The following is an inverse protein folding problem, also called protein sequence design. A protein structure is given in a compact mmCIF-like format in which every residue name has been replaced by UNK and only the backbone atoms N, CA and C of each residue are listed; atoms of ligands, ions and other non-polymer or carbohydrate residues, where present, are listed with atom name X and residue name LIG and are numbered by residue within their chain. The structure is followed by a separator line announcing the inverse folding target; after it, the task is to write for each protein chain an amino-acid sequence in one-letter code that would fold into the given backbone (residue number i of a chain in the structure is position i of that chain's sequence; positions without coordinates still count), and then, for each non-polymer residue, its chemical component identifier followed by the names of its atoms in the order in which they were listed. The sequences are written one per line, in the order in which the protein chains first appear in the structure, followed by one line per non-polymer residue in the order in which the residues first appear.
data_IF_932304689752
#
_entry.id   IF_932304689752
#
_cell.length_a   1.000
_cell.length_b   1.000
_cell.length_c   1.000
_cell.angle_alpha   90.00
_cell.angle_beta   90.00
_cell.angle_gamma   90.00
#
_symmetry.space_group_name_H-M   'P 1'
#
loop_
_entity.id
_entity.type
_entity.pdbx_description
1 polymer ?
#
# COMPACT_ATOMS: atom_id res chain seq x y z
N UNK A 1 14.15 -21.40 -32.32
CA UNK A 1 14.22 -20.47 -31.70
C UNK A 1 13.03 -19.79 -31.03
N UNK A 2 12.17 -19.68 -32.31
CA UNK A 2 11.29 -19.03 -31.90
C UNK A 2 10.00 -19.18 -31.04
N UNK A 3 9.22 -21.11 -31.40
CA UNK A 3 8.70 -21.89 -30.59
C UNK A 3 8.78 -22.15 -29.51
N UNK A 4 10.35 -21.54 -28.92
CA UNK A 4 10.35 -21.55 -27.43
C UNK A 4 10.43 -20.16 -26.68
N UNK A 5 10.55 -19.60 -27.43
CA UNK A 5 10.45 -18.30 -26.85
C UNK A 5 8.71 -17.93 -27.13
N UNK A 6 7.78 -18.16 -27.66
CA UNK A 6 6.06 -19.14 -27.86
C UNK A 6 6.07 -19.65 -26.65
N UNK A 7 6.70 -20.59 -26.08
CA UNK A 7 6.12 -21.27 -24.99
C UNK A 7 6.50 -20.46 -23.37
N UNK A 8 6.98 -19.60 -23.38
CA UNK A 8 7.89 -19.05 -22.24
C UNK A 8 6.73 -17.59 -22.44
N UNK A 9 6.80 -17.02 -23.78
CA UNK A 9 5.41 -15.99 -23.70
C UNK A 9 4.62 -16.55 -23.01
N UNK A 10 3.64 -17.71 -23.66
CA UNK A 10 2.25 -18.07 -23.60
C UNK A 10 2.17 -18.83 -22.02
N UNK A 11 3.50 -19.49 -21.36
CA UNK A 11 3.37 -19.12 -19.88
C UNK A 11 3.15 -17.56 -19.08
N UNK A 12 4.08 -16.97 -19.79
CA UNK A 12 3.71 -15.88 -18.88
C UNK A 12 2.05 -14.72 -19.27
N UNK A 13 1.04 -15.52 -20.18
CA UNK A 13 0.28 -14.80 -20.90
C UNK A 13 -0.63 -15.79 -19.46
N UNK A 14 -0.43 -16.88 -19.82
CA UNK A 14 -0.97 -17.84 -18.71
C UNK A 14 -1.27 -17.70 -17.22
N UNK A 15 0.43 -16.74 -16.97
CA UNK A 15 0.43 -16.73 -15.09
C UNK A 15 -0.61 -15.03 -15.75
N UNK A 16 -0.42 -13.91 -16.47
CA UNK A 16 -1.16 -13.10 -16.04
C UNK A 16 -2.43 -13.74 -16.35
N UNK A 17 -3.28 -14.42 -17.26
CA UNK A 17 -4.76 -15.10 -16.80
C UNK A 17 -4.65 -15.42 -16.07
N UNK A 18 -4.15 -15.98 -15.02
CA UNK A 18 -4.64 -16.75 -13.78
C UNK A 18 -4.72 -15.25 -12.67
N UNK A 19 -3.96 -14.40 -13.34
CA UNK A 19 -4.01 -13.40 -11.85
C UNK A 19 -4.93 -12.54 -12.56
N UNK A 20 -5.56 -12.68 -13.82
CA UNK A 20 -6.77 -11.55 -13.99
C UNK A 20 -7.75 -12.82 -14.06
N UNK A 21 -7.66 -13.95 -13.61
CA UNK A 21 -9.50 -14.82 -13.51
C UNK A 21 -9.78 -14.78 -12.52
N UNK A 22 -11.20 -13.89 -11.81
CA UNK A 22 -11.77 -13.92 -11.25
C UNK A 22 -10.64 -13.22 -9.78
N UNK A 23 -11.88 -12.69 -8.72
CA UNK A 23 -11.33 -12.53 -7.52
C UNK A 23 -10.83 -13.69 -6.78
N UNK A 24 -9.33 -13.70 -6.76
CA UNK A 24 -8.40 -15.27 -6.23
C UNK A 24 -7.70 -14.84 -5.09
N UNK A 25 -7.83 -15.28 -4.37
CA UNK A 25 -6.67 -14.96 -3.15
C UNK A 25 -5.18 -15.11 -3.56
N UNK A 26 -4.67 -15.64 -4.91
CA UNK A 26 -3.43 -15.25 -5.47
C UNK A 26 -3.33 -13.91 -5.73
N UNK A 27 -4.31 -13.15 -6.66
CA UNK A 27 -4.26 -11.95 -7.22
C UNK A 27 -4.30 -11.03 -6.25
N UNK A 28 -5.24 -11.20 -4.65
CA UNK A 28 -5.46 -10.43 -3.76
C UNK A 28 -4.05 -10.37 -3.36
N UNK A 29 -3.10 -11.26 -3.10
CA UNK A 29 -1.68 -11.43 -1.88
C UNK A 29 -0.89 -10.94 -3.37
N UNK A 30 -1.15 -11.05 -4.43
CA UNK A 30 -0.03 -10.23 -5.20
C UNK A 30 -0.37 -8.97 -5.64
N UNK A 31 -1.66 -8.27 -5.78
CA UNK A 31 -2.21 -7.04 -5.44
C UNK A 31 -1.44 -6.52 -4.36
N UNK A 32 -1.85 -6.86 -3.29
CA UNK A 32 -1.22 -6.46 -1.54
C UNK A 32 0.39 -6.49 -1.32
N UNK A 33 1.11 -7.56 -2.13
CA UNK A 33 2.30 -7.64 -2.32
C UNK A 33 2.89 -6.42 -3.48
N UNK A 34 2.56 -5.95 -4.76
CA UNK A 34 2.86 -5.18 -5.47
C UNK A 34 2.51 -3.72 -4.66
N UNK A 35 1.26 -3.62 -4.23
CA UNK A 35 0.92 -2.14 -3.37
C UNK A 35 1.86 -1.90 -2.28
N UNK A 36 2.65 -2.96 -1.44
CA UNK A 36 3.73 -2.57 -0.57
C UNK A 36 4.89 -2.07 -1.12
N UNK A 37 5.07 -2.19 -2.24
CA UNK A 37 6.00 -1.48 -3.02
C UNK A 37 6.14 -0.07 -3.31
N UNK A 38 4.39 0.57 -3.14
CA UNK A 38 4.51 1.54 -3.49
C UNK A 38 4.44 2.45 -2.39
N UNK A 39 5.07 3.35 -1.88
CA UNK A 39 5.22 4.18 -1.15
C UNK A 39 4.00 4.93 -0.99
N UNK A 40 3.14 5.60 -1.46
CA UNK A 40 2.17 6.34 -1.28
C UNK A 40 1.20 5.62 -0.89
N UNK A 41 0.91 4.33 -1.17
CA UNK A 41 -0.05 2.88 -0.72
C UNK A 41 -0.22 3.09 0.28
N UNK A 42 1.52 2.64 0.95
CA UNK A 42 2.32 2.40 2.11
C UNK A 42 1.76 2.99 3.01
N UNK A 43 1.40 4.92 2.97
CA UNK A 43 1.35 5.39 3.85
C UNK A 43 -0.37 5.76 4.24
N UNK A 44 -0.76 5.58 3.16
CA UNK A 44 -2.22 5.63 3.11
C UNK A 44 -3.07 4.77 4.05
N UNK A 45 -2.25 3.26 3.45
CA UNK A 45 -2.56 2.03 4.28
C UNK A 45 -2.03 2.38 6.27
N UNK A 46 -1.48 3.07 6.03
CA UNK A 46 -1.03 3.47 7.49
C UNK A 46 -2.04 4.08 8.11
N UNK A 47 -2.41 4.99 7.23
CA UNK A 47 -3.70 6.10 7.80
C UNK A 47 -4.77 5.22 8.25
N UNK A 48 -5.22 3.98 7.29
CA UNK A 48 -6.20 3.10 7.29
C UNK A 48 -6.22 1.96 8.59
N UNK A 49 -4.62 1.88 9.05
CA UNK A 49 -4.84 0.82 10.21
C UNK A 49 -4.71 1.31 11.70
N UNK A 50 -4.63 3.21 11.40
CA UNK A 50 -4.31 3.39 12.58
C UNK A 50 -5.43 3.27 13.92
N UNK A 51 -4.95 3.01 15.25
CA UNK A 51 -5.61 2.81 16.44
C UNK A 51 -7.37 4.09 16.34
N UNK A 52 -6.43 5.43 16.37
CA UNK A 52 -6.98 6.50 16.56
C UNK A 52 -7.14 7.16 14.67
N UNK A 53 -8.01 7.93 14.66
CA UNK A 53 -8.46 8.87 13.38
C UNK A 53 -9.29 10.64 13.98
N UNK A 54 -8.52 11.19 14.04
CA UNK A 54 -9.08 12.56 14.58
C UNK A 54 -9.10 13.25 13.27
N UNK A 55 -10.21 14.03 13.01
CA UNK A 55 -10.95 14.91 12.09
C UNK A 55 -11.07 16.25 12.66
N UNK A 56 -10.01 17.27 12.08
CA UNK A 56 -10.41 18.48 12.58
C UNK A 56 -11.09 19.62 11.27
N UNK A 57 -11.92 19.69 11.66
CA UNK A 57 -13.07 20.68 10.37
C UNK A 57 -12.44 21.65 10.12
N UNK A 58 -11.96 21.74 8.74
CA UNK A 58 -11.74 22.45 7.97
C UNK A 58 -12.04 24.62 8.77
N UNK A 59 -13.68 24.41 8.97
CA UNK A 59 -14.11 25.61 8.86
C UNK A 59 -14.72 25.94 10.48
N UNK A 60 -14.72 24.94 11.35
CA UNK A 60 -14.75 25.25 12.85
C UNK A 60 -13.54 24.22 13.68
N UNK A 61 -12.81 25.22 15.12
CA UNK A 61 -11.90 24.28 15.21
C UNK A 61 -12.54 22.99 16.36
N UNK A 62 -13.47 22.58 15.92
CA UNK A 62 -13.72 21.04 16.42
C UNK A 62 -12.62 20.37 16.68
N UNK A 63 -12.50 19.66 17.64
CA UNK A 63 -11.87 18.30 17.66
C UNK A 63 -12.86 17.06 17.94
N UNK A 64 -12.55 16.31 17.51
CA UNK A 64 -13.49 15.07 17.90
C UNK A 64 -12.40 13.71 17.45
N UNK A 65 -11.96 12.88 18.59
CA UNK A 65 -11.28 11.63 18.41
C UNK A 65 -12.08 10.19 18.14
N UNK A 66 -11.79 9.53 17.14
CA UNK A 66 -12.77 8.35 16.64
C UNK A 66 -11.17 7.62 17.03
N UNK A 67 -12.07 6.59 17.96
CA UNK A 67 -11.49 5.12 18.40
C UNK A 67 -12.32 4.33 17.73
N UNK A 68 -11.01 3.67 16.69
CA UNK A 68 -11.52 2.61 15.76
C UNK A 68 -12.08 1.21 16.27
N UNK A 69 -12.04 0.85 17.55
CA UNK A 69 -12.44 -0.15 18.45
C UNK A 69 -13.80 -0.10 18.60
N UNK A 70 -14.64 0.56 18.64
CA UNK A 70 -15.87 1.00 19.44
C UNK A 70 -17.38 1.26 18.18
N UNK A 71 -17.86 -0.05 17.78
CA UNK A 71 -19.54 -0.07 17.36
C UNK A 71 -19.71 0.63 16.28
N UNK A 72 -20.67 -0.66 15.39
CA UNK A 72 -21.55 0.04 14.11
C UNK A 72 -22.68 0.75 14.24
N UNK A 73 -23.07 1.73 15.75
CA UNK A 73 -24.39 1.64 15.96
C UNK A 73 -24.78 3.55 16.09
N UNK A 74 -24.23 4.62 15.25
CA UNK A 74 -24.61 5.98 15.11
C UNK A 74 -24.39 5.97 13.74
N UNK A 75 -25.51 6.57 12.86
CA UNK A 75 -25.85 6.42 11.69
C UNK A 75 -26.42 7.91 11.13
N UNK A 76 -26.42 8.71 11.97
CA UNK A 76 -26.80 10.08 11.78
C UNK A 76 -25.82 10.88 12.67
N UNK A 77 -24.30 11.15 12.54
CA UNK A 77 -23.56 12.00 12.92
C UNK A 77 -23.23 12.57 12.04
N UNK A 78 -22.70 14.07 11.99
CA UNK A 78 -21.71 14.89 11.13
C UNK A 78 -20.31 14.45 11.16
N UNK A 79 -20.33 13.52 12.06
CA UNK A 79 -18.70 12.37 11.92
C UNK A 79 -18.91 11.63 10.80
N UNK A 80 -19.48 11.30 10.59
CA UNK A 80 -19.68 10.69 9.03
C UNK A 80 -19.49 11.52 7.53
N UNK A 81 -20.07 12.65 8.11
CA UNK A 81 -19.79 13.42 6.71
C UNK A 81 -18.05 13.42 6.02
N UNK A 82 -17.44 13.94 7.16
CA UNK A 82 -16.41 14.26 7.19
C UNK A 82 -15.48 12.88 6.73
N UNK A 83 -15.64 11.89 7.74
CA UNK A 83 -15.06 10.32 7.44
C UNK A 83 -15.06 9.94 6.16
N UNK A 84 -16.26 10.20 5.49
CA UNK A 84 -16.64 9.74 4.22
C UNK A 84 -16.03 10.65 2.96
N UNK A 85 -15.64 12.11 3.45
CA UNK A 85 -14.64 12.87 3.05
C UNK A 85 -13.35 12.65 2.99
N UNK A 86 -13.07 12.07 3.88
CA UNK A 86 -11.78 11.73 3.90
C UNK A 86 -11.43 10.42 3.04
N UNK A 87 -12.22 9.57 3.40
CA UNK A 87 -12.31 8.40 2.86
C UNK A 87 -12.18 7.95 1.12
N UNK A 88 -12.85 8.70 0.81
CA UNK A 88 -13.13 9.05 -0.87
C UNK A 88 -12.20 10.18 -1.03
N UNK A 89 -11.47 10.44 -0.39
CA UNK A 89 -9.95 11.50 -1.06
C UNK A 89 -9.04 11.08 -0.54
N UNK A 90 -8.93 9.71 0.22
CA UNK A 90 -7.79 9.15 0.03
C UNK A 90 -7.53 7.96 -0.54
N UNK A 91 -8.99 6.89 -1.20
CA UNK A 91 -8.69 5.92 -2.28
C UNK A 91 -7.78 6.45 -3.16
N UNK A 92 -7.52 7.73 -3.86
CA UNK A 92 -6.44 7.76 -5.13
C UNK A 92 -5.36 8.95 -5.38
N UNK A 93 -5.34 8.92 -3.46
CA UNK A 93 -4.17 10.14 -2.98
C UNK A 93 -2.99 9.69 -3.37
N UNK A 94 -2.13 10.82 -3.32
CA UNK A 94 -0.53 10.42 -3.66
C UNK A 94 0.00 11.35 -2.51
N UNK A 95 1.39 11.00 -2.09
CA UNK A 95 2.04 11.35 -0.81
C UNK A 95 2.94 12.85 -1.72
N UNK A 96 2.76 14.26 -1.37
CA UNK A 96 3.74 15.24 -1.93
C UNK A 96 5.30 15.08 -1.36
N UNK A 97 5.97 14.58 -1.83
CA UNK A 97 7.46 13.78 -1.05
C UNK A 97 7.84 15.39 -0.98
N UNK A 98 7.58 16.42 -1.84
CA UNK A 98 8.39 18.00 -1.20
C UNK A 98 8.12 18.97 0.06
N UNK A 99 6.77 18.56 0.56
CA UNK A 99 5.78 19.21 1.39
C UNK A 99 5.77 18.25 2.72
N UNK A 100 5.74 16.85 2.75
CA UNK A 100 5.63 15.87 3.36
C UNK A 100 7.34 15.78 4.59
N UNK A 101 6.98 15.92 5.90
CA UNK A 101 8.37 15.18 6.77
C UNK A 101 8.52 14.64 7.16
N UNK A 102 9.15 13.50 6.68
CA UNK A 102 9.24 11.71 8.21
C UNK A 102 10.09 11.77 8.70
N UNK A 103 10.88 12.53 8.97
CA UNK A 103 11.83 12.73 9.98
C UNK A 103 11.67 13.71 11.00
N UNK A 104 10.70 14.24 11.34
CA UNK A 104 10.02 15.12 12.36
C UNK A 104 8.96 13.76 13.22
N UNK A 105 8.58 14.16 14.71
CA UNK A 105 7.83 13.78 15.40
C UNK A 105 6.97 14.71 15.54
N UNK A 106 5.56 14.60 15.64
CA UNK A 106 4.87 13.78 14.58
C UNK A 106 5.75 13.88 13.39
N UNK A 107 5.62 12.86 12.27
CA UNK A 107 5.62 12.32 11.25
C UNK A 107 4.37 13.65 10.35
N UNK A 108 4.67 14.70 9.29
CA UNK A 108 4.00 15.55 8.59
C UNK A 108 3.70 14.56 7.65
N UNK A 109 2.91 14.16 6.51
CA UNK A 109 2.09 13.69 5.51
C UNK A 109 1.77 14.95 4.77
N UNK A 110 1.85 15.53 3.51
CA UNK A 110 1.59 16.23 2.95
C UNK A 110 0.10 14.93 1.55
N UNK A 111 -0.97 14.42 1.30
CA UNK A 111 -1.43 13.97 0.46
C UNK A 111 -1.73 14.91 -0.59
N UNK A 112 -2.25 14.54 -1.83
CA UNK A 112 -2.84 15.25 -2.83
C UNK A 112 -3.46 14.26 -3.50
N UNK A 113 -4.48 14.78 -4.09
CA UNK A 113 -5.50 14.42 -4.87
C UNK A 113 -6.36 15.11 -6.11
N UNK A 114 -7.09 14.36 -7.17
CA UNK A 114 -8.15 14.82 -7.88
C UNK A 114 -9.53 13.98 -7.63
N UNK A 115 -10.63 15.20 -6.95
CA UNK A 115 -11.93 14.95 -6.48
C UNK A 115 -12.50 15.54 -7.66
N UNK A 116 -13.34 14.58 -8.50
CA UNK A 116 -14.08 15.52 -9.17
C UNK A 116 -14.01 16.48 -10.11
N UNK A 117 -12.57 16.55 -10.86
CA UNK A 117 -12.21 17.33 -11.28
C UNK A 117 -11.13 18.86 -10.80
N UNK A 118 -11.10 18.68 -8.94
CA UNK A 118 -10.90 19.80 -8.51
C UNK A 118 -9.46 19.14 -7.73
N UNK A 119 -8.56 20.27 -7.85
CA UNK A 119 -7.37 19.46 -6.95
C UNK A 119 -7.72 19.89 -5.72
N UNK A 120 -7.12 18.99 -4.71
CA UNK A 120 -7.34 18.97 -3.39
C UNK A 120 -6.21 18.16 -2.76
N UNK A 121 -6.07 19.25 -1.64
CA UNK A 121 -4.64 18.69 -0.67
C UNK A 121 -5.02 18.32 0.87
N UNK A 122 -4.86 17.31 1.66
CA UNK A 122 -4.87 17.11 2.43
C UNK A 122 -3.54 17.40 3.73
N UNK A 123 -3.55 17.78 5.16
CA UNK A 123 -2.89 18.06 5.58
C UNK A 123 -2.94 16.98 7.04
N UNK A 124 -1.69 16.23 6.67
CA UNK A 124 -1.71 15.07 8.29
C UNK A 124 -0.63 14.81 8.64
N UNK A 125 -1.11 14.93 10.47
CA UNK A 125 0.44 14.39 10.96
C UNK A 125 0.15 13.01 11.50
N UNK A 126 1.19 11.93 11.66
CA UNK A 126 0.82 11.24 12.09
C UNK A 126 1.92 10.59 13.16
N UNK A 127 1.09 9.66 14.48
CA UNK A 127 2.33 9.47 15.57
C UNK A 127 2.14 7.90 15.77
N UNK A 128 3.15 7.41 15.92
CA UNK A 128 3.39 5.65 15.37
C UNK A 128 3.86 5.35 16.93
N UNK A 129 3.52 6.05 17.94
CA UNK A 129 4.27 5.78 18.87
C UNK A 129 3.30 6.23 20.42
N UNK A 130 2.66 6.88 19.96
CA UNK A 130 2.03 7.98 21.18
C UNK A 130 1.70 6.66 22.42
N UNK A 131 2.00 7.39 23.39
CA UNK A 131 1.66 6.51 25.01
C UNK A 131 0.79 6.94 25.46
N UNK A 132 -0.39 6.09 25.21
CA UNK A 132 -1.62 6.32 26.23
C UNK A 132 -1.86 5.49 27.41
N UNK A 133 -2.40 5.79 28.09
CA UNK A 133 -3.20 5.10 29.34
C UNK A 133 -4.31 4.68 28.89
N UNK A 134 -4.42 3.26 28.90
CA UNK A 134 -5.68 2.53 28.21
C UNK A 134 -6.07 1.59 29.82
N UNK A 135 -7.26 2.49 30.11
CA UNK A 135 -7.52 1.72 31.25
C UNK A 135 -8.63 0.55 30.86
N UNK A 136 -8.52 -0.87 31.52
CA UNK A 136 -9.24 -2.09 30.67
C UNK A 136 -9.76 -2.86 32.57
N UNK A 137 -11.01 -3.11 32.48
CA UNK A 137 -11.23 -3.88 33.43
C UNK A 137 -10.28 -5.45 33.63
N UNK A 138 -10.24 -5.69 33.97
CA UNK A 138 -9.33 -7.50 33.91
C UNK A 138 -10.88 -8.15 34.59
N UNK A 139 -11.19 -9.23 33.94
CA UNK A 139 -12.48 -9.45 34.77
C UNK A 139 -11.95 -11.10 35.70
N UNK A 140 -10.26 -11.18 35.34
CA UNK A 140 -10.40 -12.53 36.41
C UNK A 140 -9.98 -11.47 37.70
N UNK A 141 -9.24 -10.80 37.44
CA UNK A 141 -8.91 -9.79 39.37
C UNK A 141 -9.69 -9.23 39.66
N UNK A 142 -10.98 -8.28 38.91
CA UNK A 142 -11.82 -8.21 39.41
C UNK A 142 -11.65 -6.37 39.48
N UNK A 143 -10.77 -5.90 38.64
CA UNK A 143 -10.53 -4.47 38.79
C UNK A 143 -9.76 -3.80 37.38
N UNK A 144 -9.87 -2.17 37.73
CA UNK A 144 -9.44 -1.40 36.43
C UNK A 144 -8.31 -1.60 36.87
N UNK A 145 -7.19 -2.22 35.24
CA UNK A 145 -5.64 -1.87 34.85
C UNK A 145 -5.62 -1.06 34.43
N UNK A 146 -4.93 0.16 34.46
CA UNK A 146 -4.31 0.86 34.01
C UNK A 146 -2.98 0.66 33.27
N UNK A 147 -2.57 0.40 31.48
CA UNK A 147 -1.63 -0.24 31.13
C UNK A 147 -1.37 0.91 30.21
N UNK A 148 0.46 1.58 30.16
CA UNK A 148 0.36 2.57 28.96
C UNK A 148 0.88 1.77 27.52
N UNK A 149 -0.44 1.57 27.03
CA UNK A 149 -0.37 0.80 25.41
C UNK A 149 0.38 2.32 24.37
N UNK A 150 0.93 1.05 23.57
CA UNK A 150 1.75 2.64 22.36
C UNK A 150 0.62 2.06 21.33
N UNK A 151 -0.40 3.62 20.58
CA UNK A 151 -1.20 3.62 20.02
C UNK A 151 -0.45 4.41 18.72
N UNK A 152 -1.01 4.16 17.66
CA UNK A 152 -1.00 4.88 16.50
C UNK A 152 -2.48 5.98 16.12
N UNK A 153 -1.78 7.24 16.16
CA UNK A 153 -2.98 7.98 15.65
C UNK A 153 -2.93 8.92 14.32
N UNK A 154 -3.87 9.02 13.60
CA UNK A 154 -3.42 10.09 12.43
C UNK A 154 -4.62 11.40 12.81
N UNK A 155 -4.27 12.53 12.56
CA UNK A 155 -4.60 13.50 12.87
C UNK A 155 -5.28 14.26 11.58
N UNK A 156 -6.17 14.58 11.07
CA UNK A 156 -6.22 15.50 9.66
C UNK A 156 -6.69 16.67 9.85
N UNK A 157 -5.65 17.92 9.54
CA UNK A 157 -6.04 18.99 10.00
C UNK A 157 -6.93 19.77 8.66
N UNK A 158 -6.14 19.72 7.96
CA UNK A 158 -6.89 20.54 6.75
C UNK A 158 -7.18 19.84 5.39
N UNK A 159 -7.91 20.28 4.91
CA UNK A 159 -8.21 19.76 3.11
C UNK A 159 -8.74 20.85 2.68
N UNK A 160 -7.83 21.72 1.62
CA UNK A 160 -7.32 22.74 0.52
C UNK A 160 -7.89 22.21 -0.59
N UNK A 161 -8.38 23.21 -1.28
CA UNK A 161 -9.42 23.10 -2.54
C UNK A 161 -8.74 23.69 -3.19
N UNK A 162 -8.78 23.83 -4.84
CA UNK A 162 -8.28 24.56 -6.15
C UNK A 162 -6.55 24.88 -5.50
N UNK A 163 -5.82 23.93 -5.18
CA UNK A 163 -4.42 24.40 -5.32
C UNK A 163 -3.66 23.64 -6.50
N UNK A 164 -2.61 24.05 -6.74
CA UNK A 164 -1.40 22.82 -7.70
C UNK A 164 -0.96 21.86 -6.75
N UNK A 165 -0.94 21.31 -7.14
CA UNK A 165 -0.88 19.79 -6.86
C UNK A 165 0.46 18.78 -7.34
N UNK A 166 1.31 17.93 -6.36
CA UNK A 166 2.53 17.67 -7.05
C UNK A 166 2.15 16.56 -8.12
N UNK A 167 3.51 16.01 -8.77
CA UNK A 167 3.33 15.24 -9.58
C UNK A 167 3.34 13.75 -8.87
N UNK A 168 2.65 12.81 -9.60
CA UNK A 168 2.83 11.43 -8.78
C UNK A 168 3.97 11.06 -8.86
N UNK A 169 4.59 10.36 -8.13
CA UNK A 169 5.76 9.53 -8.39
C UNK A 169 5.99 8.09 -9.06
N UNK A 170 6.08 7.67 -9.84
CA UNK A 170 6.16 6.68 -10.35
C UNK A 170 7.64 5.55 -10.30
N UNK A 171 8.79 6.30 -9.59
CA UNK A 171 9.67 5.72 -9.45
C UNK A 171 10.15 4.63 -8.76
N UNK A 172 9.21 4.12 -7.84
CA UNK A 172 8.96 2.93 -7.14
C UNK A 172 8.64 1.57 -7.81
N UNK A 173 7.47 1.75 -8.68
CA UNK A 173 7.45 0.42 -9.80
C UNK A 173 8.51 0.50 -11.05
N UNK A 174 9.40 1.76 -11.17
CA UNK A 174 10.64 1.40 -12.10
C UNK A 174 11.46 0.73 -11.32
N UNK A 175 12.12 0.81 -10.00
CA UNK A 175 12.83 0.14 -8.79
C UNK A 175 12.50 -1.63 -8.86
N UNK A 176 11.22 -1.51 -9.09
CA UNK A 176 10.49 -2.84 -9.20
C UNK A 176 10.82 -3.89 -9.93
N UNK A 177 10.19 -3.06 -11.24
CA UNK A 177 10.41 -3.42 -12.93
C UNK A 177 11.62 -3.79 -13.03
N UNK A 178 12.80 -2.97 -12.59
CA UNK A 178 13.96 -3.23 -13.11
C UNK A 178 14.73 -4.48 -11.90
N UNK A 179 14.67 -4.47 -11.07
CA UNK A 179 14.64 -5.82 -9.98
C UNK A 179 14.15 -7.42 -10.72
N UNK A 180 13.03 -7.48 -11.20
CA UNK A 180 12.30 -8.34 -11.90
C UNK A 180 13.18 -8.71 -13.33
N UNK A 181 13.62 -7.43 -13.80
CA UNK A 181 14.20 -7.67 -15.28
C UNK A 181 15.75 -7.88 -14.91
N UNK A 182 16.36 -7.44 -13.92
CA UNK A 182 17.69 -7.96 -13.27
C UNK A 182 17.80 -9.68 -13.20
N UNK A 183 16.68 -10.17 -12.50
CA UNK A 183 16.25 -11.34 -12.08
C UNK A 183 16.39 -12.48 -13.25
N UNK A 184 14.91 -12.14 -14.15
CA UNK A 184 14.91 -12.80 -15.41
C UNK A 184 15.77 -12.45 -16.43
N UNK A 185 16.66 -11.85 -16.62
CA UNK A 185 17.69 -11.73 -17.99
C UNK A 185 18.55 -12.60 -17.68
N UNK A 186 19.40 -13.25 -16.17
CA UNK A 186 20.39 -14.04 -15.87
C UNK A 186 19.56 -15.57 -16.08
N UNK A 187 17.91 -15.63 -15.16
CA UNK A 187 17.84 -17.22 -15.28
C UNK A 187 17.52 -17.71 -17.00
N UNK A 188 17.27 -16.64 -17.45
CA UNK A 188 16.81 -17.07 -18.99
C UNK A 188 17.70 -17.28 -19.65
N UNK A 189 19.02 -16.67 -19.47
CA UNK A 189 20.66 -16.73 -20.01
C UNK A 189 20.69 -18.45 -18.92
N UNK A 190 20.61 -18.43 -17.98
CA UNK A 190 21.21 -20.12 -17.50
C UNK A 190 20.22 -21.04 -18.04
N UNK A 191 18.71 -20.98 -17.57
CA UNK A 191 18.23 -21.84 -18.66
C UNK A 191 18.10 -22.06 -19.85
N UNK A 192 18.60 -20.85 -20.98
CA UNK A 192 19.32 -21.37 -22.39
C UNK A 192 20.34 -22.31 -22.38
N UNK A 193 21.26 -21.79 -21.17
CA UNK A 193 22.98 -22.76 -20.81
C UNK A 193 22.98 -24.17 -21.12
N UNK A 194 22.01 -24.56 -19.98
CA UNK A 194 21.51 -25.79 -19.45
C UNK A 194 20.60 -26.69 -20.84
N UNK A 195 20.17 -26.18 -21.54
CA UNK A 195 19.42 -26.64 -22.85
C UNK A 195 19.67 -26.82 -23.63
N UNK A 196 20.73 -26.07 -24.24
CA UNK A 196 22.26 -26.50 -25.02
C UNK A 196 23.28 -27.60 -24.36
N UNK A 197 23.80 -27.29 -23.42
CA UNK A 197 24.24 -28.78 -22.74
C UNK A 197 23.41 -30.12 -23.03
N UNK A 198 22.14 -30.20 -22.61
CA UNK A 198 21.18 -31.38 -22.88
C UNK A 198 21.39 -31.92 -24.63
N UNK A 199 20.82 -30.35 -25.44
CA UNK A 199 20.79 -30.63 -26.80
C UNK A 199 22.24 -31.77 -27.42
N UNK A 200 23.78 -31.46 -26.68
CA UNK A 200 24.67 -31.88 -27.22
C UNK A 200 24.91 -32.93 -26.80
N UNK A 201 24.23 -33.53 -25.85
CA UNK A 201 24.38 -34.62 -25.40
C UNK A 201 23.68 -35.62 -26.15
N UNK A 202 22.57 -35.86 -26.71
CA UNK A 202 21.84 -36.33 -27.70
C UNK A 202 22.83 -36.68 -28.83
N UNK A 203 22.87 -35.77 -29.45
CA UNK A 203 24.00 -36.24 -30.52
C UNK A 203 25.12 -36.58 -30.38
N UNK A 204 25.64 -36.49 -29.27
CA UNK A 204 26.64 -36.98 -28.86
C UNK A 204 26.56 -39.40 -28.63
N UNK A 205 25.34 -39.77 -28.27
CA UNK A 205 25.41 -40.71 -27.93
C UNK A 205 25.13 -41.21 -29.39
N UNK A 206 24.41 -40.48 -30.56
CA UNK A 206 24.20 -40.95 -31.86
C UNK A 206 25.43 -41.06 -32.35
N UNK A 207 26.18 -40.54 -32.79
CA UNK A 207 27.61 -40.75 -33.16
C UNK A 207 28.83 -41.51 -32.83
N UNK A 208 28.62 -42.49 -31.59
CA UNK A 208 28.80 -43.71 -30.77
C UNK A 208 28.54 -45.01 -31.25
N UNK A 209 27.46 -45.10 -31.88
CA UNK A 209 26.82 -45.91 -32.19
C UNK A 209 26.92 -46.56 -33.39
N UNK A 210 27.76 -45.77 -34.75
CA UNK A 210 28.16 -46.26 -36.12
C UNK A 210 29.49 -46.44 -36.19
#
# INVERSE_FOLDING_TARGET
MLRRLMVFGIGAIISILILSIGNNRVRDTFIAYADSYNLDKRVIRQFELADYKIYRDSDTLSYEEVDTSFSANNLLNPDIKDMLKVDSFLKNAWVNRKMSDRESYPQIFVLDNVVGNQNQRLHCRYYDMEKREKTRYDELEKKWVTELKRVSIVDYIKLEKDIPISSRSYVSYLYVLGIFLLIMIPVIFFCRRLIRKIGLKDESYFSAED
#
